data_IF_922423350057
#
_entry.id   IF_922423350057
#
_cell.length_a   1.000
_cell.length_b   1.000
_cell.length_c   1.000
_cell.angle_alpha   90.00
_cell.angle_beta   90.00
_cell.angle_gamma   90.00
#
_symmetry.space_group_name_H-M   'P 1'
#
loop_
_entity.id
_entity.type
_entity.pdbx_description
1 polymer ?
#
# COMPACT_ATOMS: atom_id res chain seq x y z
N UNK A 1 56.30 -51.76 -24.71
CA UNK A 1 57.66 -51.37 -24.39
C UNK A 1 57.54 -49.83 -22.91
N UNK A 2 58.22 -51.08 -22.30
CA UNK A 2 58.44 -49.68 -20.79
C UNK A 2 57.50 -48.57 -20.19
N UNK A 3 57.26 -48.20 -18.86
CA UNK A 3 57.28 -49.06 -17.82
C UNK A 3 57.06 -48.30 -16.20
N UNK A 4 55.64 -49.00 -15.08
CA UNK A 4 55.67 -48.33 -14.59
C UNK A 4 55.36 -47.03 -13.72
N UNK A 5 54.06 -47.16 -13.08
CA UNK A 5 53.95 -46.89 -11.29
C UNK A 5 53.57 -44.95 -11.28
N UNK A 6 52.95 -44.60 -10.86
CA UNK A 6 52.97 -44.49 -9.41
C UNK A 6 50.95 -44.55 -9.08
N UNK A 7 50.45 -45.26 -7.87
CA UNK A 7 49.32 -45.29 -7.14
C UNK A 7 49.95 -44.36 -5.92
N UNK A 8 48.77 -44.15 -4.86
CA UNK A 8 48.77 -43.28 -3.77
C UNK A 8 48.47 -41.66 -4.06
N UNK A 9 47.58 -41.32 -3.95
CA UNK A 9 47.06 -40.89 -2.51
C UNK A 9 45.73 -40.32 -2.57
N UNK A 10 44.58 -40.61 -2.61
CA UNK A 10 43.60 -40.15 -1.63
C UNK A 10 42.11 -40.76 -1.76
N UNK A 11 41.99 -41.90 -1.24
CA UNK A 11 40.60 -42.32 -0.74
C UNK A 11 40.08 -41.75 0.46
N UNK A 12 38.67 -41.18 0.22
CA UNK A 12 37.55 -40.53 1.25
C UNK A 12 37.65 -39.00 1.10
N UNK A 13 36.15 -38.80 0.46
CA UNK A 13 35.69 -38.39 0.01
C UNK A 13 34.16 -38.21 -0.72
N UNK A 14 33.42 -38.49 -0.67
CA UNK A 14 32.30 -38.81 -2.02
C UNK A 14 31.30 -39.97 -2.20
N UNK A 15 31.43 -40.18 -0.93
CA UNK A 15 30.33 -42.01 -1.29
C UNK A 15 29.03 -41.44 -0.08
N UNK A 16 28.54 -40.17 0.30
CA UNK A 16 27.46 -39.75 1.07
C UNK A 16 26.31 -38.90 0.30
N UNK A 17 26.10 -39.99 -0.94
CA UNK A 17 25.09 -39.23 -2.04
C UNK A 17 23.57 -40.70 -1.44
N UNK A 18 22.90 -40.34 0.05
CA UNK A 18 22.03 -41.04 0.03
C UNK A 18 20.93 -40.30 0.41
N UNK A 19 19.74 -40.29 -0.09
CA UNK A 19 18.23 -40.58 0.18
C UNK A 19 17.90 -39.32 0.81
N UNK A 20 18.01 -38.02 0.28
CA UNK A 20 16.73 -37.01 0.43
C UNK A 20 16.00 -36.09 -0.40
N UNK A 21 15.36 -37.34 -1.26
CA UNK A 21 14.15 -36.70 -2.46
C UNK A 21 13.18 -37.11 -1.88
N UNK A 22 12.26 -37.16 -0.83
CA UNK A 22 10.82 -37.22 -0.37
C UNK A 22 10.21 -35.89 0.61
N UNK A 23 9.14 -35.41 0.30
CA UNK A 23 8.67 -34.41 0.96
C UNK A 23 9.29 -33.28 0.16
N UNK A 24 8.99 -32.78 -1.02
CA UNK A 24 8.18 -31.07 -0.93
C UNK A 24 6.44 -31.38 -0.87
N UNK A 25 5.81 -31.43 -0.02
CA UNK A 25 4.48 -30.87 -0.51
C UNK A 25 4.43 -29.77 -1.08
N UNK A 26 3.59 -29.47 -2.25
CA UNK A 26 3.17 -28.26 -3.08
C UNK A 26 2.96 -27.06 -2.41
N UNK A 27 3.57 -25.96 -2.37
CA UNK A 27 3.01 -25.13 -2.88
C UNK A 27 1.61 -24.33 -1.79
N UNK A 28 1.56 -23.71 -0.77
CA UNK A 28 0.39 -22.45 -0.63
C UNK A 28 -0.77 -23.06 -0.75
N UNK A 29 -1.96 -23.68 -0.18
CA UNK A 29 -3.20 -23.53 -0.18
C UNK A 29 -3.37 -22.15 0.39
N UNK A 30 -4.28 -21.16 -0.06
CA UNK A 30 -4.57 -19.83 0.45
C UNK A 30 -3.99 -19.59 1.95
N UNK A 31 -3.22 -18.69 2.23
CA UNK A 31 -2.63 -18.52 3.72
C UNK A 31 -3.30 -17.64 4.34
N UNK A 32 -4.17 -18.02 5.31
CA UNK A 32 -5.04 -17.19 6.21
C UNK A 32 -4.24 -17.59 7.22
N UNK A 33 -4.45 -16.35 8.04
CA UNK A 33 -3.12 -16.49 9.57
C UNK A 33 -4.79 -16.89 9.91
N UNK A 34 -4.08 -18.14 11.03
CA UNK A 34 -5.23 -19.11 11.91
C UNK A 34 -5.16 -17.79 13.30
N UNK A 35 -6.59 -17.60 13.10
CA UNK A 35 -7.43 -16.67 13.80
C UNK A 35 -6.44 -16.43 15.35
N UNK A 36 -6.11 -17.45 16.22
CA UNK A 36 -5.35 -17.22 17.23
C UNK A 36 -4.20 -16.84 17.22
N UNK A 37 -3.34 -16.26 16.47
CA UNK A 37 -2.46 -15.85 15.79
C UNK A 37 -2.78 -13.83 15.91
N UNK A 38 -3.84 -13.68 15.16
CA UNK A 38 -3.96 -11.99 15.40
C UNK A 38 -5.25 -11.77 16.16
N UNK A 39 -6.20 -12.85 16.63
CA UNK A 39 -7.59 -12.37 17.50
C UNK A 39 -7.15 -11.72 18.90
N UNK A 40 -6.04 -12.08 19.70
CA UNK A 40 -5.78 -11.49 21.00
C UNK A 40 -5.21 -10.45 20.63
N UNK A 41 -4.54 -10.03 19.96
CA UNK A 41 -3.85 -8.74 19.33
C UNK A 41 -4.51 -7.80 18.89
N UNK A 42 -5.71 -8.09 17.92
CA UNK A 42 -7.00 -7.11 17.67
C UNK A 42 -7.86 -6.74 18.79
N UNK A 43 -7.99 -7.57 20.09
CA UNK A 43 -8.79 -7.65 21.33
C UNK A 43 -8.25 -6.94 21.91
N UNK A 44 -7.53 -6.81 22.30
CA UNK A 44 -6.14 -6.08 23.17
C UNK A 44 -6.19 -4.39 22.35
N UNK A 45 -6.57 -4.55 21.44
CA UNK A 45 -6.39 -2.83 20.28
C UNK A 45 -7.70 -2.68 20.90
N UNK A 46 -8.68 -3.46 20.48
CA UNK A 46 -10.52 -2.85 20.61
C UNK A 46 -10.49 -2.54 21.91
N UNK A 47 -9.99 -3.04 23.32
CA UNK A 47 -9.90 -2.72 24.59
C UNK A 47 -9.08 -1.39 24.82
N UNK A 48 -7.90 -1.48 24.25
CA UNK A 48 -7.38 0.20 24.45
C UNK A 48 -7.94 1.48 23.57
N UNK A 49 -9.45 0.99 23.29
CA UNK A 49 -10.21 2.04 22.40
C UNK A 49 -11.66 1.96 22.91
N UNK A 50 -11.92 1.14 24.16
CA UNK A 50 -13.18 1.04 25.07
C UNK A 50 -14.14 0.40 24.17
N UNK A 51 -14.02 -0.46 23.14
CA UNK A 51 -14.29 -1.66 22.83
C UNK A 51 -14.88 -2.52 22.91
N UNK A 52 -15.39 -3.59 22.20
CA UNK A 52 -15.52 -5.20 23.15
C UNK A 52 -14.73 -5.62 22.84
N UNK A 53 -13.67 -6.56 23.32
CA UNK A 53 -12.86 -7.52 23.28
C UNK A 53 -13.62 -8.86 22.36
N UNK A 54 -13.23 -9.87 21.21
CA UNK A 54 -13.18 -10.33 20.50
C UNK A 54 -12.36 -12.12 20.45
N UNK A 55 -13.56 -12.93 20.56
CA UNK A 55 -12.39 -13.87 20.53
C UNK A 55 -12.92 -15.13 19.15
N UNK A 56 -13.57 -14.90 18.47
CA UNK A 56 -14.22 -14.95 17.10
C UNK A 56 -13.86 -13.91 16.07
N UNK A 57 -13.66 -14.91 14.77
CA UNK A 57 -13.62 -13.85 13.37
C UNK A 57 -15.12 -13.32 13.38
N UNK A 58 -15.87 -13.73 13.47
CA UNK A 58 -17.34 -13.42 13.15
C UNK A 58 -17.89 -12.46 14.45
N UNK A 59 -17.68 -12.41 15.96
CA UNK A 59 -17.62 -11.46 16.08
C UNK A 59 -16.63 -10.50 16.25
N UNK A 60 -15.39 -10.37 15.76
CA UNK A 60 -14.68 -9.24 15.18
C UNK A 60 -15.36 -8.13 13.96
N UNK A 61 -16.27 -9.14 12.96
CA UNK A 61 -16.94 -8.46 12.10
C UNK A 61 -17.95 -7.38 12.62
N UNK A 62 -18.76 -7.93 13.59
CA UNK A 62 -19.94 -7.83 14.32
C UNK A 62 -19.47 -6.07 14.87
N UNK A 63 -17.96 -6.26 15.83
CA UNK A 63 -17.84 -5.14 16.57
C UNK A 63 -17.15 -4.14 15.97
N UNK A 64 -16.83 -4.62 14.80
CA UNK A 64 -15.30 -3.28 13.92
C UNK A 64 -16.78 -2.92 13.21
N UNK A 65 -17.67 -3.50 12.42
CA UNK A 65 -18.50 -2.90 11.44
C UNK A 65 -19.01 -1.02 12.20
N UNK A 66 -19.26 -1.01 13.12
CA UNK A 66 -19.54 0.16 12.98
C UNK A 66 -18.88 1.09 13.30
N UNK A 67 -17.06 0.69 12.84
CA UNK A 67 -15.74 1.70 13.49
C UNK A 67 -15.61 1.85 11.59
N UNK A 68 -16.61 1.64 10.61
CA UNK A 68 -16.61 2.06 9.54
C UNK A 68 -17.15 3.40 9.35
N UNK A 69 -15.99 4.55 8.66
CA UNK A 69 -16.54 5.98 8.23
C UNK A 69 -17.19 5.69 7.54
N UNK A 70 -17.82 7.29 6.66
CA UNK A 70 -18.26 7.28 5.74
C UNK A 70 -17.48 8.11 4.93
N UNK A 71 -17.65 8.44 3.53
CA UNK A 71 -17.13 9.18 3.00
C UNK A 71 -16.57 10.64 3.72
N UNK A 72 -17.58 11.29 3.96
CA UNK A 72 -18.27 12.70 4.85
C UNK A 72 -17.52 12.78 5.79
N UNK A 73 -17.25 11.48 6.63
CA UNK A 73 -16.72 11.19 8.10
C UNK A 73 -15.00 11.15 8.01
N UNK A 74 -14.61 10.79 6.61
CA UNK A 74 -13.24 10.56 5.76
C UNK A 74 -12.64 11.86 5.68
N UNK A 75 -13.99 12.60 5.19
CA UNK A 75 -13.11 14.17 4.90
C UNK A 75 -13.45 15.44 5.91
N UNK A 76 -14.00 14.75 6.65
CA UNK A 76 -14.80 15.86 7.85
C UNK A 76 -13.31 16.97 8.12
N UNK A 77 -13.32 17.67 8.95
CA UNK A 77 -11.91 18.51 9.29
C UNK A 77 -11.85 18.08 10.87
N UNK A 78 -13.43 18.00 11.50
CA UNK A 78 -12.77 17.45 12.92
C UNK A 78 -13.86 16.09 12.84
N UNK A 79 -12.77 14.87 13.81
CA UNK A 79 -12.92 13.80 13.58
C UNK A 79 -13.31 12.97 15.26
N UNK A 80 -14.80 12.66 15.33
CA UNK A 80 -15.18 12.11 16.67
C UNK A 80 -13.93 11.17 17.49
N UNK A 81 -13.68 11.87 18.78
CA UNK A 81 -12.04 10.88 19.09
C UNK A 81 -12.93 9.83 19.41
N UNK A 82 -11.69 8.77 19.23
CA UNK A 82 -11.80 7.48 19.64
C UNK A 82 -11.22 7.88 21.56
N UNK A 83 -11.47 7.41 22.38
CA UNK A 83 -10.82 7.20 23.65
C UNK A 83 -9.79 6.38 23.02
N UNK A 84 -8.25 6.66 23.72
CA UNK A 84 -7.33 6.00 23.56
C UNK A 84 -6.37 5.90 24.44
N UNK A 85 -6.42 4.40 25.62
CA UNK A 85 -6.02 4.94 26.67
C UNK A 85 -4.67 4.58 27.39
N UNK A 86 -3.51 4.19 26.03
CA UNK A 86 -2.63 3.84 25.77
C UNK A 86 -1.96 4.28 23.86
N UNK A 87 -1.00 5.53 23.53
CA UNK A 87 -0.73 5.45 22.48
C UNK A 87 0.07 4.43 22.23
N UNK A 88 0.89 4.23 23.14
CA UNK A 88 2.06 3.14 22.60
C UNK A 88 1.93 1.62 22.43
N UNK A 89 1.06 1.51 23.35
CA UNK A 89 0.35 0.57 23.32
C UNK A 89 -0.36 -0.16 21.41
N UNK A 90 -1.40 0.78 21.41
CA UNK A 90 -1.77 0.80 20.42
C UNK A 90 -1.13 0.69 19.14
N UNK A 91 -0.20 1.34 18.86
CA UNK A 91 0.80 1.75 17.86
C UNK A 91 1.89 0.15 17.59
N UNK A 92 1.79 -0.25 18.84
CA UNK A 92 2.64 -1.66 18.94
C UNK A 92 1.54 -2.88 18.46
N UNK A 93 0.26 -2.58 18.79
CA UNK A 93 -0.93 -3.54 18.20
C UNK A 93 -0.86 -3.62 16.20
N UNK A 94 -1.28 -2.35 16.28
CA UNK A 94 -1.15 -2.05 14.96
C UNK A 94 0.32 -2.38 14.08
N UNK A 95 1.33 -2.37 14.81
CA UNK A 95 2.81 -2.52 14.21
C UNK A 95 2.69 -4.36 13.97
N UNK A 96 2.33 -5.27 14.89
CA UNK A 96 2.30 -6.72 14.76
C UNK A 96 1.00 -7.05 13.97
N UNK A 97 -0.06 -6.32 13.26
CA UNK A 97 -0.99 -6.62 12.42
C UNK A 97 -0.31 -5.71 11.59
N UNK A 98 1.09 -5.61 11.09
CA UNK A 98 1.80 -4.51 9.91
C UNK A 98 0.76 -3.91 9.40
N UNK A 99 0.28 -2.74 9.95
CA UNK A 99 -0.36 -1.72 9.93
C UNK A 99 0.60 -0.11 9.94
N UNK A 100 1.45 -0.43 10.56
CA UNK A 100 2.46 0.90 10.54
C UNK A 100 3.64 0.61 9.57
N UNK A 101 4.24 -0.35 9.71
CA UNK A 101 6.06 -0.21 8.70
C UNK A 101 5.82 -0.13 7.45
N UNK A 102 6.78 0.51 6.81
CA UNK A 102 7.12 0.47 5.28
C UNK A 102 6.98 -1.05 4.99
N UNK A 103 6.25 -1.01 3.60
CA UNK A 103 6.35 -2.16 2.89
C UNK A 103 7.35 -1.66 1.75
N UNK A 104 8.89 -2.09 1.54
CA UNK A 104 9.29 -1.85 0.41
C UNK A 104 8.87 -2.46 -0.84
N UNK A 105 9.37 -2.30 -1.95
CA UNK A 105 9.39 -3.35 -2.99
C UNK A 105 10.13 -4.32 -3.08
N UNK A 106 9.94 -5.78 -3.36
CA UNK A 106 10.52 -6.65 -3.64
C UNK A 106 11.23 -7.27 -4.83
N UNK A 107 10.97 -6.69 -5.85
CA UNK A 107 11.40 -6.83 -7.41
C UNK A 107 12.59 -5.60 -7.37
N UNK A 108 13.51 -5.80 -8.18
CA UNK A 108 14.31 -4.95 -8.75
C UNK A 108 13.65 -4.57 -10.61
N UNK A 109 13.17 -4.90 -10.48
CA UNK A 109 11.67 -4.38 -11.83
C UNK A 109 10.79 -4.48 -12.26
N UNK A 110 10.14 -3.74 -12.54
CA UNK A 110 8.33 -3.53 -12.42
C UNK A 110 8.20 -3.58 -14.21
N UNK A 111 7.32 -3.66 -14.84
CA UNK A 111 6.52 -3.04 -16.02
C UNK A 111 6.50 -1.34 -15.46
N UNK A 112 5.25 -1.29 -14.64
CA UNK A 112 4.46 -0.32 -14.03
C UNK A 112 4.75 -0.41 -12.38
N UNK A 113 4.92 1.03 -11.93
CA UNK A 113 4.47 1.71 -10.85
C UNK A 113 3.20 2.29 -10.75
N UNK A 114 2.18 1.89 -10.25
CA UNK A 114 0.98 2.06 -10.19
C UNK A 114 0.40 2.71 -8.96
N UNK A 115 0.43 4.31 -8.68
CA UNK A 115 0.42 5.11 -7.12
C UNK A 115 -1.25 5.44 -7.29
N UNK A 116 -1.54 4.63 -6.13
CA UNK A 116 -3.58 4.71 -6.03
C UNK A 116 -3.84 6.18 -5.59
N UNK A 117 -4.47 6.53 -6.09
CA UNK A 117 -5.47 7.70 -6.03
C UNK A 117 -5.64 8.31 -4.48
N UNK A 118 -6.22 9.25 -3.72
CA UNK A 118 -6.25 9.37 -2.33
C UNK A 118 -6.39 11.61 -1.97
N UNK A 119 -5.87 11.51 -0.89
CA UNK A 119 -6.14 13.38 -0.85
C UNK A 119 -4.67 13.43 -1.26
N UNK A 120 -4.11 14.87 -1.65
CA UNK A 120 -3.54 15.32 -1.94
C UNK A 120 -1.88 14.96 -1.04
N UNK A 121 -2.66 14.72 0.32
CA UNK A 121 -1.37 14.08 1.17
C UNK A 121 -1.09 13.34 1.01
N UNK A 122 -1.98 11.97 0.52
CA UNK A 122 -1.60 10.70 0.20
C UNK A 122 -0.94 10.39 -1.36
N UNK A 123 -1.12 11.22 -2.05
CA UNK A 123 -0.78 11.25 -3.50
C UNK A 123 0.94 12.06 -3.49
N UNK A 124 1.21 12.24 -2.77
CA UNK A 124 2.78 13.23 -2.47
C UNK A 124 3.44 12.19 -1.46
N UNK A 125 2.98 11.34 -0.72
CA UNK A 125 3.54 10.27 -0.03
C UNK A 125 4.14 9.13 -0.73
N UNK A 126 2.92 9.14 -1.31
CA UNK A 126 3.52 7.95 -2.33
C UNK A 126 4.18 7.83 -3.71
N UNK A 127 3.85 8.90 -4.59
CA UNK A 127 4.97 9.83 -4.70
C UNK A 127 6.63 10.15 -4.37
N UNK A 128 6.53 10.16 -3.42
CA UNK A 128 7.93 10.55 -2.76
C UNK A 128 8.56 8.88 -1.82
N UNK A 129 7.58 8.14 -1.63
CA UNK A 129 7.85 6.71 -1.87
C UNK A 129 8.69 6.24 -3.10
N UNK A 130 7.71 6.15 -3.98
CA UNK A 130 7.91 5.96 -5.40
C UNK A 130 9.78 6.09 -6.03
N UNK A 131 10.06 7.43 -5.35
CA UNK A 131 11.20 8.53 -5.85
C UNK A 131 12.29 7.67 -4.80
N UNK A 132 12.03 7.30 -3.44
CA UNK A 132 12.94 6.84 -2.59
C UNK A 132 13.12 5.12 -3.07
N UNK A 133 11.93 4.67 -3.61
CA UNK A 133 12.35 3.02 -3.96
C UNK A 133 13.37 3.06 -5.24
N UNK A 134 12.76 4.31 -6.43
CA UNK A 134 13.91 4.52 -7.33
C UNK A 134 15.22 4.39 -7.27
N UNK A 135 15.70 5.52 -6.34
CA UNK A 135 17.31 5.54 -5.55
C UNK A 135 17.53 4.80 -4.94
N UNK A 136 16.80 3.56 -4.34
CA UNK A 136 17.54 2.12 -3.80
C UNK A 136 17.35 1.10 -4.71
N UNK A 137 17.04 1.31 -6.14
CA UNK A 137 17.63 0.75 -7.61
C UNK A 137 16.32 -0.19 -7.65
N UNK A 138 15.16 0.38 -7.46
CA UNK A 138 14.15 -0.39 -8.10
C UNK A 138 13.74 0.57 -9.60
N UNK A 139 13.15 -0.50 -10.74
CA UNK A 139 13.39 0.23 -11.81
C UNK A 139 11.63 -0.14 -12.56
N UNK A 140 11.14 0.76 -13.12
CA UNK A 140 9.87 0.38 -13.79
C UNK A 140 10.17 1.27 -15.19
N UNK A 141 9.23 0.54 -16.16
CA UNK A 141 8.79 1.27 -17.26
C UNK A 141 7.37 2.71 -17.28
N UNK A 142 6.54 2.68 -16.49
CA UNK A 142 5.92 3.20 -16.62
C UNK A 142 5.42 3.73 -15.03
N UNK A 143 4.96 5.40 -15.33
CA UNK A 143 4.44 5.47 -13.75
C UNK A 143 2.88 6.05 -14.23
N UNK A 144 2.05 4.76 -13.70
CA UNK A 144 0.21 5.25 -13.42
C UNK A 144 -0.11 5.85 -12.38
N UNK A 145 -0.93 7.09 -12.49
CA UNK A 145 -1.72 7.77 -11.67
C UNK A 145 -2.62 6.94 -11.65
N UNK A 146 -3.17 6.04 -10.69
CA UNK A 146 -4.74 5.74 -10.61
C UNK A 146 -5.60 6.49 -9.86
N UNK A 147 -6.37 7.37 -10.20
CA UNK A 147 -7.44 7.97 -9.80
C UNK A 147 -8.97 7.42 -10.08
N UNK A 148 -9.76 7.57 -8.86
CA UNK A 148 -10.95 7.38 -8.62
C UNK A 148 -11.85 8.98 -8.98
N UNK A 149 -13.14 9.15 -9.93
CA UNK A 149 -13.49 10.00 -10.31
C UNK A 149 -14.41 10.55 -9.24
N UNK A 150 -13.68 12.16 -8.45
CA UNK A 150 -14.24 12.77 -7.38
C UNK A 150 -14.21 13.92 -7.34
N UNK A 151 -14.87 14.84 -6.98
CA UNK A 151 -14.03 16.51 -6.54
C UNK A 151 -12.66 16.60 -5.56
N UNK A 152 -12.22 17.30 -5.71
CA UNK A 152 -11.50 18.00 -4.45
C UNK A 152 -12.93 18.35 -2.95
N UNK A 153 -11.76 17.56 -2.15
CA UNK A 153 -12.73 17.70 -0.24
C UNK A 153 -12.07 19.12 0.19
N UNK A 154 -13.18 20.18 -0.47
CA UNK A 154 -12.29 21.59 -0.37
C UNK A 154 -12.34 22.02 1.40
N UNK A 155 -12.62 21.16 2.64
CA UNK A 155 -12.54 21.26 3.57
C UNK A 155 -10.51 20.74 4.09
N UNK A 156 -10.48 19.81 2.91
CA UNK A 156 -8.85 19.02 3.65
C UNK A 156 -8.05 19.27 2.57
N UNK A 157 -8.21 19.73 1.41
CA UNK A 157 -7.87 20.03 0.27
C UNK A 157 -8.15 21.77 -0.09
N UNK A 158 -7.63 22.76 0.73
CA UNK A 158 -7.56 24.00 0.90
C UNK A 158 -6.34 24.55 -0.02
N UNK A 159 -6.65 25.77 -0.58
CA UNK A 159 -5.98 26.63 -1.37
C UNK A 159 -4.48 26.06 -1.01
N UNK A 160 -4.40 26.50 0.94
CA UNK A 160 -2.69 26.71 1.44
C UNK A 160 -2.09 25.48 1.36
N UNK A 161 -3.13 24.40 1.56
CA UNK A 161 -2.30 22.77 1.15
C UNK A 161 -1.95 22.63 -0.17
N UNK A 162 -1.98 23.23 -1.04
CA UNK A 162 -1.29 23.23 -2.39
C UNK A 162 -0.60 24.11 -3.04
N UNK A 163 -0.63 25.04 -2.12
CA UNK A 163 0.25 26.50 -2.32
C UNK A 163 1.40 27.14 -1.55
N UNK A 164 1.01 26.91 0.34
CA UNK A 164 1.74 27.30 0.69
C UNK A 164 3.40 25.75 1.40
N UNK A 165 4.75 26.01 1.12
CA UNK A 165 5.17 25.08 1.57
C UNK A 165 5.47 24.83 2.82
N UNK A 166 4.95 25.79 3.62
CA UNK A 166 4.67 25.10 5.22
C UNK A 166 4.04 24.07 5.38
N UNK A 167 2.78 23.91 4.63
CA UNK A 167 2.25 22.12 4.66
C UNK A 167 2.26 21.17 3.56
N UNK A 168 3.39 21.37 2.52
CA UNK A 168 4.65 20.15 2.15
C UNK A 168 5.50 20.01 2.22
N UNK A 169 5.75 19.29 2.80
CA UNK A 169 6.91 18.25 3.81
C UNK A 169 7.94 17.78 2.76
N UNK A 170 7.59 17.60 1.42
CA UNK A 170 8.33 17.07 0.44
C UNK A 170 9.24 18.24 -0.46
N UNK A 171 10.34 17.65 -0.96
CA UNK A 171 10.60 18.80 -2.25
C UNK A 171 10.07 19.11 -3.21
N UNK A 172 10.04 20.45 -3.75
CA UNK A 172 9.45 21.25 -4.74
C UNK A 172 10.39 21.46 -5.54
N UNK A 173 9.95 20.90 -7.00
CA UNK A 173 10.76 21.79 -8.35
C UNK A 173 11.67 23.02 -7.98
N UNK A 174 12.61 23.43 -8.33
CA UNK A 174 12.70 25.02 -8.17
C UNK A 174 12.31 25.67 -9.14
N UNK A 175 11.79 25.28 -10.06
CA UNK A 175 11.21 26.06 -11.31
C UNK A 175 9.89 26.26 -11.47
N UNK A 176 9.07 25.56 -10.41
CA UNK A 176 7.90 25.48 -10.08
C UNK A 176 7.03 26.39 -9.74
N UNK A 177 6.38 27.33 -10.64
CA UNK A 177 5.67 28.61 -10.09
C UNK A 177 4.11 28.25 -9.81
N UNK A 178 3.93 28.89 -8.30
CA UNK A 178 1.79 28.25 -7.71
C UNK A 178 1.56 29.46 -9.18
N UNK A 179 1.60 30.48 -9.29
CA UNK A 179 1.09 31.47 -10.53
C UNK A 179 0.46 30.31 -11.81
N UNK A 180 1.33 29.62 -12.33
CA UNK A 180 0.72 29.13 -13.49
C UNK A 180 -0.12 27.84 -13.40
N UNK A 181 -0.40 27.73 -12.24
CA UNK A 181 -1.33 26.45 -11.68
C UNK A 181 -2.36 26.73 -10.67
N UNK A 182 -3.76 26.36 -11.78
CA UNK A 182 -4.95 26.69 -10.93
C UNK A 182 -4.90 25.52 -9.99
N UNK A 183 -6.10 25.96 -8.72
CA UNK A 183 -6.21 25.05 -7.77
C UNK A 183 -6.88 24.14 -8.78
N UNK A 184 -6.57 22.59 -8.46
CA UNK A 184 -7.19 21.46 -8.31
C UNK A 184 -8.76 21.03 -8.55
N UNK A 185 -9.58 21.07 -9.08
CA UNK A 185 -11.32 20.54 -8.89
C UNK A 185 -11.57 19.25 -8.78
N UNK A 186 -10.43 18.08 -8.69
CA UNK A 186 -10.66 16.72 -8.83
C UNK A 186 -9.47 16.28 -8.61
N UNK A 187 -9.74 14.64 -8.01
CA UNK A 187 -8.71 13.77 -7.79
C UNK A 187 -7.42 13.98 -8.50
N UNK A 188 -8.08 13.21 -9.85
CA UNK A 188 -6.86 13.52 -11.52
C UNK A 188 -5.97 14.83 -11.51
N UNK A 189 -6.81 15.65 -11.00
CA UNK A 189 -5.97 17.09 -11.56
C UNK A 189 -4.70 17.47 -10.17
N UNK A 190 -5.20 16.47 -8.80
CA UNK A 190 -4.27 17.05 -7.66
C UNK A 190 -3.49 15.94 -8.06
N UNK A 191 -3.65 14.67 -9.12
CA UNK A 191 -2.47 13.60 -9.17
C UNK A 191 -1.41 14.76 -10.11
N UNK A 192 -2.08 15.09 -10.86
CA UNK A 192 -1.13 16.00 -12.20
C UNK A 192 -0.43 16.66 -11.80
N UNK A 193 -1.31 17.79 -10.43
CA UNK A 193 -0.82 19.06 -9.48
C UNK A 193 0.76 18.26 -9.02
N UNK A 194 0.59 17.14 -7.88
CA UNK A 194 1.71 16.85 -7.50
C UNK A 194 2.69 16.53 -8.40
N UNK A 195 2.24 15.66 -9.46
CA UNK A 195 3.33 15.55 -10.33
C UNK A 195 4.35 16.73 -11.26
N UNK A 196 3.43 17.77 -11.06
CA UNK A 196 4.07 18.91 -11.68
C UNK A 196 4.99 19.70 -10.39
N UNK A 197 4.92 19.47 -9.44
CA UNK A 197 5.12 20.25 -8.26
C UNK A 197 6.18 19.94 -7.89
N UNK A 198 6.13 18.24 -7.35
CA UNK A 198 7.21 17.66 -6.77
C UNK A 198 8.72 17.05 -7.52
N UNK A 199 10.04 17.22 -6.54
CA UNK A 199 11.26 16.75 -7.00
C UNK A 199 10.66 15.24 -7.47
N UNK A 200 10.92 14.91 -8.72
CA UNK A 200 11.22 13.52 -8.92
C UNK A 200 12.51 13.31 -9.87
N UNK A 201 12.97 11.91 -10.17
CA UNK A 201 14.18 11.55 -10.64
C UNK A 201 13.68 12.08 -11.81
N UNK A 202 15.28 13.01 -12.65
CA UNK A 202 14.99 13.38 -13.90
C UNK A 202 14.35 12.41 -15.22
N UNK A 203 15.24 11.54 -15.24
CA UNK A 203 15.01 10.40 -16.57
C UNK A 203 13.55 9.95 -16.37
N UNK A 204 12.54 10.70 -15.35
CA UNK A 204 10.96 10.37 -15.33
C UNK A 204 9.99 11.61 -16.44
N UNK A 205 11.09 12.47 -16.13
CA UNK A 205 10.59 13.92 -17.12
C UNK A 205 11.08 13.90 -18.41
N UNK A 206 12.50 13.56 -18.42
CA UNK A 206 13.36 13.26 -19.88
C UNK A 206 12.19 12.72 -21.11
N UNK A 207 12.12 13.54 -21.91
CA UNK A 207 10.95 12.94 -23.41
C UNK A 207 11.71 12.26 -23.93
N UNK A 208 12.75 12.19 -23.90
CA UNK A 208 14.05 10.84 -24.70
C UNK A 208 14.07 9.92 -23.53
N UNK A 209 13.62 9.84 -22.00
CA UNK A 209 13.51 8.97 -20.88
C UNK A 209 12.84 7.83 -21.23
N UNK A 210 13.40 6.83 -20.16
CA UNK A 210 12.27 5.48 -20.73
C UNK A 210 11.14 5.27 -19.61
N UNK A 211 10.37 6.29 -19.46
CA UNK A 211 9.83 6.13 -18.07
C UNK A 211 8.77 6.90 -18.40
N UNK A 212 7.54 6.35 -19.08
CA UNK A 212 6.00 6.69 -19.43
C UNK A 212 5.48 7.15 -18.14
N UNK A 213 4.23 8.24 -18.39
CA UNK A 213 3.45 8.97 -17.01
C UNK A 213 2.39 8.53 -17.76
N UNK A 214 1.04 8.59 -17.04
CA UNK A 214 0.08 8.11 -17.24
C UNK A 214 -1.24 8.56 -16.00
N UNK A 215 -2.08 8.95 -16.76
CA UNK A 215 -3.14 9.63 -15.54
C UNK A 215 -4.66 8.53 -16.44
N UNK A 216 -4.62 7.98 -15.40
CA UNK A 216 -6.03 6.73 -15.52
C UNK A 216 -7.20 7.24 -14.41
N UNK A 217 -8.52 7.67 -14.83
CA UNK A 217 -9.66 7.88 -14.25
C UNK A 217 -10.81 7.37 -14.22
N UNK A 218 -10.95 6.26 -13.21
CA UNK A 218 -12.20 5.72 -13.30
C UNK A 218 -13.27 6.30 -13.34
N UNK A 219 -14.32 6.21 -14.09
CA UNK A 219 -16.05 6.37 -13.76
C UNK A 219 -16.77 5.60 -12.49
N UNK A 220 -17.38 6.35 -11.53
CA UNK A 220 -18.33 5.34 -10.90
C UNK A 220 -19.37 4.47 -11.80
N UNK A 221 -19.49 3.40 -10.88
CA UNK A 221 -20.35 2.28 -11.08
C UNK A 221 -21.65 2.79 -11.34
N UNK A 222 -22.74 2.60 -12.27
CA UNK A 222 -24.23 3.07 -12.27
C UNK A 222 -24.81 3.49 -10.81
N UNK A 223 -25.52 4.43 -10.68
CA UNK A 223 -26.05 4.90 -9.31
C UNK A 223 -24.97 5.23 -8.06
N UNK A 224 -23.30 5.49 -8.91
CA UNK A 224 -22.42 5.82 -7.44
C UNK A 224 -22.37 7.18 -8.13
N UNK A 225 -22.26 7.99 -7.07
CA UNK A 225 -21.48 9.60 -7.55
C UNK A 225 -19.85 9.35 -7.70
N UNK A 226 -19.26 8.51 -6.94
CA UNK A 226 -17.93 7.98 -7.14
C UNK A 226 -16.87 7.18 -7.46
N UNK A 227 -15.77 7.31 -7.98
CA UNK A 227 -15.21 5.89 -8.10
C UNK A 227 -14.24 5.36 -7.10
N UNK A 228 -14.38 4.55 -6.75
CA UNK A 228 -14.69 3.27 -6.00
C UNK A 228 -12.87 2.66 -6.52
N UNK A 229 -12.03 2.02 -5.19
CA UNK A 229 -10.65 1.17 -5.53
C UNK A 229 -11.51 -0.08 -6.63
N UNK A 230 -12.74 -0.60 -6.60
CA UNK A 230 -13.02 -1.61 -7.41
C UNK A 230 -12.73 -1.15 -9.02
N UNK A 231 -13.44 0.08 -9.11
CA UNK A 231 -13.80 0.92 -10.04
C UNK A 231 -12.08 0.92 -11.06
N UNK A 232 -11.30 1.86 -10.45
CA UNK A 232 -9.52 1.81 -10.95
C UNK A 232 -8.87 0.37 -10.59
N UNK A 233 -9.26 -0.23 -10.02
CA UNK A 233 -8.66 -1.28 -10.52
C UNK A 233 -9.26 -2.07 -11.85
N UNK A 234 -10.34 -2.13 -12.30
CA UNK A 234 -11.25 -2.39 -13.08
C UNK A 234 -10.46 -1.65 -14.53
N UNK A 235 -10.53 -0.52 -14.19
CA UNK A 235 -9.61 0.33 -15.37
C UNK A 235 -8.51 0.05 -15.59
N UNK A 236 -7.43 -0.33 -14.68
CA UNK A 236 -5.96 -0.30 -14.88
C UNK A 236 -5.93 -2.16 -15.27
N UNK A 237 -6.79 -2.86 -15.10
CA UNK A 237 -6.59 -4.33 -15.42
C UNK A 237 -6.96 -4.27 -17.03
N UNK A 238 -8.07 -3.30 -17.52
CA UNK A 238 -8.31 -3.09 -18.78
C UNK A 238 -7.44 -2.41 -19.85
N UNK A 239 -6.53 -1.58 -18.98
CA UNK A 239 -5.70 -0.78 -19.85
C UNK A 239 -4.28 -1.33 -19.95
N UNK A 240 -3.78 -2.42 -18.68
CA UNK A 240 -2.76 -3.15 -18.70
C UNK A 240 -2.72 -4.46 -19.81
N UNK A 241 -3.94 -4.93 -19.65
CA UNK A 241 -4.12 -6.47 -20.49
C UNK A 241 -3.52 -7.25 -19.57
N UNK A 242 -2.88 -7.93 -20.60
CA UNK A 242 -2.50 -9.70 -20.52
C UNK A 242 -0.91 -9.64 -20.39
N UNK A 243 -0.42 -8.72 -20.05
CA UNK A 243 1.29 -8.22 -19.80
C UNK A 243 1.83 -9.30 -18.70
N UNK A 244 2.82 -9.73 -19.20
CA UNK A 244 3.37 -10.51 -18.77
C UNK A 244 4.18 -10.23 -17.31
N UNK A 245 4.49 -8.79 -17.23
CA UNK A 245 5.52 -7.96 -16.55
C UNK A 245 4.60 -7.78 -14.64
N UNK A 246 5.75 -7.57 -14.09
CA UNK A 246 5.30 -7.51 -13.03
C UNK A 246 4.73 -5.88 -12.53
N UNK A 247 3.69 -5.61 -11.88
CA UNK A 247 3.04 -3.90 -11.30
C UNK A 247 3.73 -4.00 -9.94
N UNK A 248 3.96 -2.78 -9.90
CA UNK A 248 4.00 -2.34 -8.15
C UNK A 248 3.06 -1.94 -8.04
N UNK A 249 1.58 -1.86 -7.29
CA UNK A 249 1.25 -0.90 -6.51
C UNK A 249 1.54 -0.39 -5.46
N UNK A 250 1.80 1.40 -5.66
CA UNK A 250 1.78 1.73 -4.26
C UNK A 250 0.59 2.58 -3.65
N UNK A 251 0.30 1.73 -2.45
CA UNK A 251 -0.58 2.24 -1.49
C UNK A 251 0.33 2.52 -0.19
N UNK A 252 -0.69 3.13 0.86
CA UNK A 252 0.25 3.84 2.15
C UNK A 252 -0.61 3.17 3.27
N UNK A 253 0.60 2.81 4.50
CA UNK A 253 -0.21 2.62 5.58
C UNK A 253 -1.37 3.52 6.50
N UNK A 254 -2.27 3.14 6.57
CA UNK A 254 -2.71 1.44 7.41
C UNK A 254 -3.70 0.46 6.43
N UNK A 255 -3.21 0.94 5.16
CA UNK A 255 -4.30 0.54 4.45
C UNK A 255 -3.82 -0.42 3.24
N UNK A 256 -2.62 -0.64 3.32
CA UNK A 256 -1.96 -1.96 2.40
C UNK A 256 -2.33 -3.15 2.72
N UNK A 257 -3.05 -3.57 3.40
CA UNK A 257 -3.63 -4.61 3.53
C UNK A 257 -5.03 -5.30 3.32
N UNK A 258 -5.62 -3.84 3.35
CA UNK A 258 -6.76 -3.69 2.97
C UNK A 258 -6.71 -3.91 1.33
N UNK A 259 -5.53 -3.02 0.55
CA UNK A 259 -5.65 -2.70 -0.77
C UNK A 259 -5.17 -4.09 -1.21
N UNK A 260 -4.15 -4.63 -0.40
CA UNK A 260 -3.91 -6.40 -1.25
C UNK A 260 -4.77 -7.53 -1.43
N UNK A 261 -5.82 -7.40 -0.22
CA UNK A 261 -7.11 -7.93 -0.33
C UNK A 261 -8.33 -7.83 -1.49
N UNK A 262 -8.02 -6.13 -1.93
CA UNK A 262 -8.55 -5.80 -3.50
C UNK A 262 -8.03 -5.89 -4.42
N UNK A 263 -6.62 -6.18 -4.66
CA UNK A 263 -5.88 -6.16 -5.87
C UNK A 263 -5.84 -7.23 -6.48
N UNK A 264 -5.98 -8.56 -5.26
CA UNK A 264 -6.05 -10.02 -5.78
C UNK A 264 -7.05 -10.74 -6.37
N UNK A 265 -8.33 -10.23 -5.83
CA UNK A 265 -9.51 -10.36 -6.60
C UNK A 265 -9.34 -9.69 -8.64
N UNK A 266 -8.08 -9.15 -9.23
CA UNK A 266 -8.26 -8.41 -10.20
C UNK A 266 -6.66 -8.87 -10.88
N UNK A 267 -6.11 -9.32 -9.88
CA UNK A 267 -4.57 -10.01 -10.66
C UNK A 267 -3.91 -11.04 -9.75
N UNK A 268 -3.34 -11.86 -10.51
CA UNK A 268 -2.14 -13.12 -9.58
C UNK A 268 -1.50 -12.63 -8.59
N UNK A 269 -1.50 -13.31 -7.67
CA UNK A 269 -0.48 -12.82 -6.67
C UNK A 269 0.87 -12.91 -6.86
N UNK A 270 1.67 -13.56 -8.27
CA UNK A 270 2.76 -13.82 -8.56
C UNK A 270 2.94 -12.77 -9.54
N UNK A 271 2.04 -11.77 -9.86
CA UNK A 271 2.12 -10.69 -10.98
C UNK A 271 2.26 -8.98 -10.15
N UNK A 272 2.30 -9.19 -9.03
CA UNK A 272 2.40 -7.81 -8.47
C UNK A 272 2.36 -7.58 -7.08
N UNK A 273 3.21 -6.81 -6.82
CA UNK A 273 3.71 -6.55 -5.13
C UNK A 273 3.14 -5.10 -4.83
N UNK A 274 2.24 -5.35 -3.74
CA UNK A 274 1.74 -3.61 -2.65
C UNK A 274 3.10 -3.56 -2.16
N UNK A 275 3.30 -2.02 -2.43
CA UNK A 275 4.28 -1.16 -1.31
C UNK A 275 3.99 0.14 -0.94
N UNK A 276 4.27 0.64 0.12
CA UNK A 276 4.35 1.85 0.64
C UNK A 276 4.86 2.30 1.94
N UNK A 277 4.50 3.90 2.07
CA UNK A 277 5.05 4.31 3.31
C UNK A 277 4.30 4.06 4.46
N UNK A 278 5.08 3.68 5.82
CA UNK A 278 4.14 3.55 6.89
C UNK A 278 4.42 4.82 7.56
N UNK A 279 3.89 4.80 8.65
CA UNK A 279 3.83 5.94 9.41
C UNK A 279 4.81 5.95 10.96
N UNK A 280 4.83 6.99 11.90
CA UNK A 280 4.96 6.86 13.06
C UNK A 280 4.66 7.12 14.19
N UNK A 281 4.48 6.60 15.51
CA UNK A 281 4.09 6.78 16.66
C UNK A 281 2.79 8.30 17.10
N UNK A 282 3.92 9.32 16.43
CA UNK A 282 3.73 10.52 16.61
C UNK A 282 2.71 10.75 15.74
N UNK A 283 2.37 10.11 14.99
CA UNK A 283 0.96 10.59 14.05
C UNK A 283 -0.19 9.85 14.92
N UNK A 284 -0.40 9.23 16.09
CA UNK A 284 -1.66 8.79 16.53
C UNK A 284 -1.90 9.95 17.28
N UNK A 285 -1.26 11.41 17.61
CA UNK A 285 -1.33 12.21 18.65
C UNK A 285 -2.20 13.07 17.75
N UNK A 286 -2.50 12.78 16.22
CA UNK A 286 -3.71 13.41 15.99
C UNK A 286 -5.17 12.89 15.60
N UNK A 287 -6.18 13.57 16.58
CA UNK A 287 -7.44 12.64 16.38
C UNK A 287 -7.58 12.03 15.31
N UNK A 288 -7.26 12.55 14.22
CA UNK A 288 -7.96 11.37 13.47
C UNK A 288 -7.62 10.21 13.05
N UNK A 289 -5.86 10.14 13.67
CA UNK A 289 -4.94 8.92 13.64
C UNK A 289 -5.45 7.45 14.05
N UNK A 290 -6.16 7.05 15.04
CA UNK A 290 -6.71 5.97 15.68
C UNK A 290 -8.03 5.95 14.46
N UNK A 291 -8.80 6.76 14.56
CA UNK A 291 -10.31 6.46 13.98
C UNK A 291 -9.91 6.05 12.12
N UNK A 292 -9.21 6.34 11.78
CA UNK A 292 -8.40 6.00 10.21
C UNK A 292 -7.87 4.12 10.30
N UNK A 293 -7.21 4.35 11.69
CA UNK A 293 -6.27 2.53 11.89
C UNK A 293 -7.80 1.66 12.05
N UNK A 294 -8.88 2.30 12.94
CA UNK A 294 -9.95 1.64 13.22
C UNK A 294 -10.54 1.17 11.56
N UNK A 295 -10.66 2.56 11.03
CA UNK A 295 -11.67 1.90 9.98
C UNK A 295 -11.12 1.34 8.73
N UNK A 296 -9.46 1.14 8.80
CA UNK A 296 -9.04 0.48 7.41
C UNK A 296 -9.09 -0.96 7.95
N UNK A 297 -8.61 -1.25 9.52
CA UNK A 297 -8.75 -2.35 10.29
C UNK A 297 -10.46 -3.08 10.02
N UNK A 298 -11.27 -2.66 10.18
CA UNK A 298 -12.76 -2.95 9.90
C UNK A 298 -13.04 -2.85 8.67
N UNK A 299 -12.53 -2.31 7.74
CA UNK A 299 -12.90 -2.55 6.32
C UNK A 299 -12.01 -3.86 5.77
N UNK A 300 -11.39 -3.78 6.52
CA UNK A 300 -9.92 -5.35 5.76
C UNK A 300 -10.72 -6.81 6.71
N UNK A 301 -11.10 -6.46 7.73
CA UNK A 301 -12.36 -7.41 8.52
C UNK A 301 -13.22 -7.81 7.81
N UNK A 302 -13.79 -6.94 7.08
CA UNK A 302 -15.10 -6.76 6.32
C UNK A 302 -15.20 -7.65 5.19
N UNK A 303 -13.81 -7.61 4.26
CA UNK A 303 -13.65 -7.98 3.32
C UNK A 303 -12.94 -9.25 3.38
N UNK A 304 -13.08 -9.81 4.80
CA UNK A 304 -12.09 -10.82 4.55
C UNK A 304 -13.15 -11.93 5.48
N UNK A 305 -14.29 -11.64 5.81
CA UNK A 305 -15.12 -11.99 6.88
C UNK A 305 -14.50 -12.41 8.03
N UNK A 306 -13.55 -11.71 8.69
CA UNK A 306 -12.76 -11.73 10.08
C UNK A 306 -11.40 -12.29 9.42
N UNK A 307 -11.18 -13.23 9.00
CA UNK A 307 -10.14 -13.91 8.29
C UNK A 307 -8.85 -13.38 7.98
N UNK A 308 -8.01 -12.24 8.74
CA UNK A 308 -7.31 -11.84 8.46
C UNK A 308 -5.88 -12.16 7.76
N UNK A 309 -5.28 -12.08 6.69
CA UNK A 309 -4.38 -12.24 5.81
C UNK A 309 -3.18 -11.54 5.82
N UNK A 310 -2.06 -12.18 7.46
CA UNK A 310 -0.77 -11.18 7.26
C UNK A 310 0.21 -11.96 6.24
N UNK A 311 0.42 -10.96 5.36
CA UNK A 311 1.63 -11.86 4.13
C UNK A 311 3.10 -11.52 5.48
N UNK A 312 3.72 -12.49 5.35
CA UNK A 312 5.52 -12.67 5.67
C UNK A 312 5.97 -12.18 5.10
N UNK A 313 5.76 -12.08 3.13
CA UNK A 313 7.02 -10.86 2.93
C UNK A 313 7.77 -9.98 2.87
#
# INVERSE_FOLDING_TARGET
MNIKRKRSLLVCLGAVFFLITACCPFADKNTTCSPKKYLPVVSHLLELCDLPEVETPEELVKVTQPLLLTREQRMAVNFDSVPLKDDHAFYNDLSLLRMTQVVPAYAATYGSAVIFGGTLISIRQRLDFLVREWHRGVRFKKIIFLSGKRGRYAKVENPDQFYDSRHNPFPIEENWNPREHKLPSSEDEIARFVWSQMVVPASWRDPSGSVEVEFLVAEPAEGQEYGTRHDTLKIFRAYHGDCSERILFVSSQPFIHLDRSRVVKHFDKEKYDIAGPGFAQAVLKHNWAPRVCLHSLAAWVGETNGYLVLSQE
#
